data_IF_069022873843
#
_entry.id   IF_069022873843
#
_cell.length_a   1.000
_cell.length_b   1.000
_cell.length_c   1.000
_cell.angle_alpha   90.00
_cell.angle_beta   90.00
_cell.angle_gamma   90.00
#
_symmetry.space_group_name_H-M   'P 1'
#
loop_
_entity.id
_entity.type
_entity.pdbx_description
1 polymer ?
#
# COMPACT_ATOMS: atom_id res chain seq x y z
N UNK A 1 11.02 28.38 29.94
CA UNK A 1 10.36 26.99 29.49
C UNK A 1 10.19 26.68 28.05
N UNK A 2 10.95 25.31 27.42
CA UNK A 2 11.05 25.19 25.93
C UNK A 2 9.83 24.97 24.98
N UNK A 3 9.74 25.66 23.79
CA UNK A 3 8.82 24.72 23.04
C UNK A 3 9.04 23.49 22.42
N UNK A 4 7.81 22.62 22.24
CA UNK A 4 7.76 21.20 21.81
C UNK A 4 8.60 21.25 20.59
N UNK A 5 9.68 20.08 20.37
CA UNK A 5 10.81 19.35 19.51
C UNK A 5 9.64 18.73 18.45
N UNK A 6 10.31 19.13 16.96
CA UNK A 6 9.61 18.33 15.69
C UNK A 6 9.06 16.65 16.17
N UNK A 7 9.93 15.99 16.96
CA UNK A 7 9.15 14.48 16.82
C UNK A 7 8.13 14.70 17.91
N UNK A 8 8.02 15.30 18.94
CA UNK A 8 6.69 15.56 19.46
C UNK A 8 5.56 15.87 19.03
N UNK A 9 5.95 17.05 18.02
CA UNK A 9 4.56 17.50 17.27
C UNK A 9 4.38 16.77 16.21
N UNK A 10 5.05 15.73 15.71
CA UNK A 10 5.04 14.49 14.79
C UNK A 10 3.96 13.50 15.50
N UNK A 11 4.66 13.32 16.43
CA UNK A 11 3.03 11.90 17.32
C UNK A 11 2.44 12.86 17.63
N UNK A 12 1.82 13.67 17.50
CA UNK A 12 0.67 13.94 17.85
C UNK A 12 -0.42 14.05 16.51
N UNK A 13 0.61 13.86 15.54
CA UNK A 13 -0.52 13.15 14.42
C UNK A 13 -1.38 14.66 13.69
N UNK A 14 -0.71 15.68 13.89
CA UNK A 14 -1.42 16.71 12.84
C UNK A 14 -1.71 16.68 11.71
N UNK A 15 -2.20 17.70 10.83
CA UNK A 15 -2.19 17.36 9.43
C UNK A 15 -1.53 17.47 8.83
N UNK A 16 -0.41 18.39 9.55
CA UNK A 16 1.09 18.69 8.54
C UNK A 16 1.88 17.45 8.13
N UNK A 17 1.95 16.61 9.54
CA UNK A 17 2.50 15.23 9.57
C UNK A 17 1.99 13.66 9.19
N UNK A 18 0.21 14.36 8.98
CA UNK A 18 -0.11 12.90 8.51
C UNK A 18 -0.06 12.62 7.11
N UNK A 19 0.29 11.25 7.04
CA UNK A 19 0.58 10.87 5.16
C UNK A 19 -1.26 10.47 4.56
N UNK A 20 -1.70 11.52 3.43
CA UNK A 20 -2.54 11.74 2.91
C UNK A 20 -3.41 9.82 2.73
N UNK A 21 -3.90 9.33 3.31
CA UNK A 21 -3.91 7.96 3.42
C UNK A 21 -5.17 7.37 2.37
N UNK A 22 -5.77 8.64 1.81
CA UNK A 22 -6.73 8.59 1.15
C UNK A 22 -6.83 8.73 -0.62
N UNK A 23 -5.07 8.87 -0.88
CA UNK A 23 -4.68 8.50 -2.18
C UNK A 23 -3.87 7.17 -2.27
N UNK A 24 -3.58 6.27 -0.92
CA UNK A 24 -3.17 5.19 -0.97
C UNK A 24 -4.19 4.14 -2.21
N UNK A 25 -3.66 3.37 -2.81
CA UNK A 25 -4.59 1.98 -3.81
C UNK A 25 -5.02 1.65 -2.92
N UNK A 26 -4.85 0.55 -1.68
CA UNK A 26 -5.02 -0.41 -1.20
C UNK A 26 -3.87 -0.72 -0.08
N UNK A 27 -4.89 -1.43 0.88
CA UNK A 27 -3.92 -2.05 2.09
C UNK A 27 -3.19 -3.14 1.03
N UNK A 28 -2.01 -3.50 0.54
CA UNK A 28 -1.49 -4.03 0.11
C UNK A 28 -1.16 -5.17 0.88
N UNK A 29 -1.30 -6.59 1.17
CA UNK A 29 -1.40 -7.78 1.96
C UNK A 29 -1.18 -9.05 1.35
N UNK A 30 -0.71 -9.92 2.09
CA UNK A 30 -1.08 -11.36 1.13
C UNK A 30 -2.14 -11.91 1.68
N UNK A 31 -2.94 -12.90 0.80
CA UNK A 31 -4.37 -13.07 1.33
C UNK A 31 -4.13 -14.73 2.69
N UNK A 32 -4.72 -14.53 3.89
CA UNK A 32 -4.75 -14.84 5.06
C UNK A 32 -5.30 -16.33 4.49
N UNK A 33 -5.34 -16.45 3.14
CA UNK A 33 -5.89 -18.11 2.73
C UNK A 33 -5.53 -17.70 1.29
N UNK A 34 -4.78 -18.86 0.70
CA UNK A 34 -4.61 -18.74 -1.01
C UNK A 34 -5.03 -19.79 -1.59
N UNK A 35 -5.91 -19.78 -2.13
CA UNK A 35 -6.64 -21.54 -2.65
C UNK A 35 -6.59 -21.32 -4.14
N UNK A 36 -5.48 -22.20 -4.44
CA UNK A 36 -5.12 -22.32 -5.73
C UNK A 36 -4.49 -21.01 -6.72
N UNK A 37 -4.04 -21.47 -7.71
CA UNK A 37 -3.38 -19.77 -8.47
C UNK A 37 -3.72 -18.92 -8.86
N UNK A 38 -3.58 -17.54 -8.59
CA UNK A 38 -3.65 -16.28 -9.04
C UNK A 38 -3.31 -16.11 -10.44
N UNK A 39 -4.17 -14.78 -11.17
CA UNK A 39 -3.83 -14.47 -12.31
C UNK A 39 -3.81 -12.99 -12.26
N UNK A 40 -2.33 -12.79 -12.79
CA UNK A 40 -1.90 -11.01 -12.56
C UNK A 40 -2.88 -10.48 -13.72
N UNK A 41 -3.69 -9.68 -13.24
CA UNK A 41 -4.28 -9.11 -14.72
C UNK A 41 -3.96 -7.36 -14.98
N UNK A 42 -2.99 -6.84 -14.12
CA UNK A 42 -2.76 -5.59 -14.49
C UNK A 42 -1.49 -5.18 -13.02
N UNK A 43 -0.45 -4.08 -13.83
CA UNK A 43 0.66 -3.77 -13.29
C UNK A 43 0.29 -2.07 -12.90
N UNK A 44 -0.09 -1.25 -11.67
CA UNK A 44 -0.26 -0.42 -11.15
C UNK A 44 0.14 0.93 -10.47
N UNK A 45 0.82 1.81 -10.98
CA UNK A 45 1.43 2.82 -9.97
C UNK A 45 0.44 3.20 -8.58
N UNK A 46 1.12 2.70 -7.22
CA UNK A 46 0.60 3.21 -6.20
C UNK A 46 1.21 4.61 -5.75
N UNK A 47 0.45 5.91 -5.73
CA UNK A 47 1.12 6.99 -4.89
C UNK A 47 1.71 6.55 -3.96
N UNK A 48 1.11 5.83 -2.95
CA UNK A 48 1.96 5.61 -1.27
C UNK A 48 3.11 4.94 -1.28
N UNK A 49 3.93 4.32 -2.58
CA UNK A 49 4.83 3.53 -2.76
C UNK A 49 5.80 3.40 -3.56
N UNK A 50 6.77 4.22 -3.58
CA UNK A 50 7.31 4.90 -4.78
C UNK A 50 7.62 3.28 -6.28
N UNK A 51 6.44 2.41 -6.24
CA UNK A 51 6.90 1.04 -6.48
C UNK A 51 5.49 0.17 -7.29
N UNK A 52 5.52 -0.73 -8.20
CA UNK A 52 4.11 -0.65 -9.13
C UNK A 52 4.23 -2.09 -7.72
N UNK A 53 2.32 -1.93 -8.29
CA UNK A 53 1.85 -3.27 -7.85
C UNK A 53 1.09 -3.47 -8.77
N UNK A 54 0.84 -5.16 -8.66
CA UNK A 54 0.32 -6.00 -9.06
C UNK A 54 -0.67 -6.11 -8.97
N UNK A 55 -2.01 -6.25 -10.01
CA UNK A 55 -3.40 -6.87 -9.16
C UNK A 55 -3.41 -8.12 -9.81
N UNK A 56 -3.96 -9.03 -8.47
CA UNK A 56 -3.71 -10.41 -8.73
C UNK A 56 -5.40 -10.96 -8.47
N UNK A 57 -6.00 -11.23 -9.36
CA UNK A 57 -7.18 -12.21 -9.10
C UNK A 57 -7.29 -13.50 -8.83
N UNK A 58 -7.99 -14.36 -7.30
CA UNK A 58 -7.36 -15.01 -6.92
C UNK A 58 -9.61 -15.35 -6.74
N UNK A 59 -9.86 -16.28 -7.89
CA UNK A 59 -10.99 -17.45 -7.19
C UNK A 59 -11.87 -15.96 -7.58
N UNK A 60 -12.20 -14.92 -8.21
CA UNK A 60 -13.20 -14.38 -8.41
C UNK A 60 -12.52 -12.55 -7.80
N UNK A 61 -12.00 -12.98 -7.04
CA UNK A 61 -11.49 -11.64 -5.77
C UNK A 61 -10.05 -11.19 -6.18
N UNK A 62 -10.04 -9.75 -6.50
CA UNK A 62 -9.04 -8.50 -6.52
C UNK A 62 -8.55 -8.40 -5.65
N UNK A 63 -7.38 -8.79 -5.32
CA UNK A 63 -5.93 -8.44 -4.44
C UNK A 63 -4.86 -7.60 -4.86
N UNK A 64 -4.30 -6.89 -4.04
CA UNK A 64 -2.84 -6.00 -4.28
C UNK A 64 -2.02 -6.50 -4.19
N UNK A 65 -0.91 -7.04 -4.95
CA UNK A 65 0.64 -7.37 -3.73
C UNK A 65 1.68 -6.53 -4.49
N UNK A 66 2.53 -6.83 -3.95
CA UNK A 66 3.83 -6.08 -4.31
C UNK A 66 4.52 -6.76 -5.80
N UNK A 67 4.42 -5.79 -7.13
CA UNK A 67 5.20 -6.36 -8.26
C UNK A 67 6.66 -6.68 -7.95
N UNK A 68 6.83 -8.15 -8.07
CA UNK A 68 8.13 -8.62 -8.53
C UNK A 68 8.85 -8.21 -10.06
N UNK A 69 9.98 -8.37 -10.28
CA UNK A 69 10.89 -8.14 -11.56
C UNK A 69 10.40 -9.24 -11.97
N UNK A 70 9.97 -8.78 -13.58
CA UNK A 70 10.00 -9.71 -14.11
C UNK A 70 8.09 -10.27 -14.29
N UNK A 71 7.58 -9.73 -13.83
CA UNK A 71 6.11 -10.07 -14.20
C UNK A 71 5.06 -9.65 -14.93
N UNK A 72 4.42 -10.16 -15.77
CA UNK A 72 3.62 -10.02 -16.95
C UNK A 72 2.01 -10.63 -16.76
#
# INVERSE_FOLDING_TARGET
MGKRLIPQRRGRGGSQYRSPSHRHVDDVRLPAKVEGPGIVKDLIHAPGRTSPLAVVEFNGTIDYQIAAEGVK
#
